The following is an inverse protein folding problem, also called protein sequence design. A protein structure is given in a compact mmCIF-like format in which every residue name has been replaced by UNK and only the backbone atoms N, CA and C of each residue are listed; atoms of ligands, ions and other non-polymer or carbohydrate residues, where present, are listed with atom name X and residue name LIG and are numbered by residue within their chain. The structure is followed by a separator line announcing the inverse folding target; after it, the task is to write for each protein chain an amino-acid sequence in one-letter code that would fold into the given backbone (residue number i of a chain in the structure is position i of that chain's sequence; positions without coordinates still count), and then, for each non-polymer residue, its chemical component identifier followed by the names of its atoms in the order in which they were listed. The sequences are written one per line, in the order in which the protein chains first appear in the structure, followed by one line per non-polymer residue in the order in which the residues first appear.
data_IF_779292458495
#
_entry.id   IF_779292458495
#
_cell.length_a   1.000
_cell.length_b   1.000
_cell.length_c   1.000
_cell.angle_alpha   90.00
_cell.angle_beta   90.00
_cell.angle_gamma   90.00
#
_symmetry.space_group_name_H-M   'P 1'
#
loop_
_entity.id
_entity.type
_entity.pdbx_description
1 polymer ?
#
# COMPACT_ATOMS: atom_id res chain seq x y z
N UNK A 1 30.71 19.37 4.29
CA UNK A 1 31.25 18.45 2.97
C UNK A 1 30.35 17.54 3.06
N UNK A 2 29.26 17.76 2.05
CA UNK A 2 27.82 16.62 1.99
C UNK A 2 28.67 15.78 1.48
N UNK A 3 27.93 14.45 2.01
CA UNK A 3 28.14 12.78 1.92
C UNK A 3 28.10 12.13 0.16
N UNK A 4 28.57 11.84 -0.27
CA UNK A 4 28.43 11.50 -1.96
C UNK A 4 27.00 10.15 -2.15
N UNK A 5 26.44 11.41 -3.22
CA UNK A 5 25.03 10.57 -3.40
C UNK A 5 25.47 8.90 -4.43
N UNK A 6 24.55 8.18 -3.59
CA UNK A 6 24.46 6.85 -3.50
C UNK A 6 23.63 6.23 -4.60
N UNK A 7 23.70 6.29 -5.68
CA UNK A 7 22.77 6.39 -6.55
C UNK A 7 22.26 4.38 -6.04
N UNK A 8 20.93 4.65 -6.75
CA UNK A 8 20.10 3.13 -5.90
C UNK A 8 20.00 2.49 -7.63
N UNK A 9 19.89 1.04 -7.17
CA UNK A 9 20.16 0.07 -7.93
C UNK A 9 19.60 -0.30 -9.26
N UNK A 10 19.47 0.33 -10.41
CA UNK A 10 18.77 0.40 -11.55
C UNK A 10 18.25 -0.57 -12.21
N UNK A 11 17.07 -1.05 -12.42
CA UNK A 11 16.59 -1.48 -13.38
C UNK A 11 17.15 -1.25 -14.75
N UNK A 12 17.97 -1.46 -15.33
CA UNK A 12 18.72 -1.25 -16.81
C UNK A 12 17.58 -0.83 -17.86
N UNK A 13 17.75 0.12 -18.09
CA UNK A 13 16.85 1.23 -19.20
C UNK A 13 16.67 0.12 -20.19
N UNK A 14 15.25 -0.45 -20.67
CA UNK A 14 15.20 -0.53 -21.65
C UNK A 14 15.78 -0.20 -23.01
N UNK A 15 16.52 -0.98 -24.19
CA UNK A 15 16.69 -0.06 -25.29
C UNK A 15 15.53 0.46 -26.14
N UNK A 16 14.48 -0.04 -25.88
CA UNK A 16 13.05 0.35 -26.41
C UNK A 16 11.97 1.57 -25.92
N UNK A 17 12.73 2.67 -25.80
CA UNK A 17 11.86 4.04 -24.70
C UNK A 17 11.90 5.00 -25.95
N UNK A 18 10.53 5.04 -26.22
CA UNK A 18 9.68 6.37 -26.89
C UNK A 18 9.95 7.43 -26.36
N UNK A 19 10.09 8.09 -24.50
CA UNK A 19 10.22 8.66 -24.17
C UNK A 19 11.59 9.18 -23.43
N UNK A 20 12.70 9.77 -23.92
CA UNK A 20 13.76 9.07 -22.81
C UNK A 20 13.36 9.77 -20.99
N UNK A 21 13.47 11.27 -21.34
CA UNK A 21 13.00 11.82 -19.72
C UNK A 21 11.55 12.26 -19.64
N UNK A 22 11.13 12.72 -18.71
CA UNK A 22 10.04 13.41 -18.40
C UNK A 22 9.97 14.60 -17.23
N UNK A 23 9.80 15.59 -17.05
CA UNK A 23 9.76 16.92 -16.34
C UNK A 23 8.24 16.42 -15.90
N UNK A 24 7.95 16.59 -14.89
CA UNK A 24 7.19 16.30 -14.09
C UNK A 24 6.46 17.87 -13.07
N UNK A 25 6.49 18.79 -13.12
CA UNK A 25 7.10 20.16 -12.47
C UNK A 25 8.15 20.21 -12.58
N UNK A 26 9.27 20.91 -11.80
CA UNK A 26 10.18 20.83 -11.43
C UNK A 26 11.05 19.97 -11.13
N UNK A 27 10.77 18.82 -11.51
CA UNK A 27 11.50 17.59 -11.39
C UNK A 27 11.92 16.76 -12.75
N UNK A 28 12.99 16.50 -13.41
CA UNK A 28 13.38 15.85 -14.39
C UNK A 28 14.08 14.54 -14.15
N UNK A 29 13.51 13.71 -14.54
CA UNK A 29 13.69 12.12 -14.14
C UNK A 29 13.72 11.18 -15.59
N UNK A 30 14.49 9.93 -15.61
CA UNK A 30 14.65 9.29 -16.93
C UNK A 30 13.41 8.11 -16.27
N UNK A 31 12.91 7.89 -17.68
CA UNK A 31 11.57 6.79 -18.11
C UNK A 31 12.54 5.20 -18.27
N UNK A 32 11.89 3.72 -17.79
CA UNK A 32 12.17 2.99 -17.71
C UNK A 32 11.83 2.44 -18.70
N UNK A 33 10.72 2.07 -19.47
CA UNK A 33 9.43 1.69 -19.98
C UNK A 33 9.52 2.29 -21.03
N UNK A 34 8.93 2.12 -22.27
CA UNK A 34 7.95 2.24 -23.35
C UNK A 34 6.63 2.68 -22.97
N UNK A 35 6.02 4.01 -23.05
CA UNK A 35 4.56 4.01 -23.06
C UNK A 35 4.06 4.61 -24.33
N UNK A 36 2.71 4.37 -24.42
CA UNK A 36 2.11 4.27 -26.12
C UNK A 36 1.31 5.20 -26.29
N UNK A 37 2.13 6.63 -25.71
CA UNK A 37 1.34 7.79 -26.07
C UNK A 37 0.91 8.01 -27.61
N UNK A 38 -0.18 8.97 -27.70
CA UNK A 38 -0.51 9.15 -29.48
C UNK A 38 0.42 9.46 -30.46
N UNK A 39 0.78 8.43 -31.29
CA UNK A 39 2.26 9.26 -32.26
C UNK A 39 2.35 10.05 -32.96
N UNK A 40 1.16 10.98 -32.95
CA UNK A 40 1.18 12.46 -33.37
C UNK A 40 1.45 13.27 -32.36
N UNK A 41 1.03 13.00 -31.27
CA UNK A 41 1.82 14.09 -30.32
C UNK A 41 2.80 13.61 -29.73
N UNK A 42 3.51 12.36 -29.57
CA UNK A 42 4.87 11.94 -29.01
C UNK A 42 5.80 11.30 -30.01
N UNK A 43 6.46 11.55 -30.82
CA UNK A 43 7.59 10.68 -31.36
C UNK A 43 8.14 9.75 -30.24
N UNK A 44 8.80 8.49 -31.07
CA UNK A 44 9.78 7.53 -30.68
C UNK A 44 10.96 7.30 -30.20
N UNK A 45 11.41 8.79 -30.02
CA UNK A 45 12.28 9.64 -29.52
C UNK A 45 12.76 10.70 -28.96
N UNK A 46 11.51 10.90 -28.30
CA UNK A 46 11.15 12.05 -27.29
C UNK A 46 12.43 12.49 -26.71
N UNK A 47 12.78 13.67 -26.29
CA UNK A 47 14.01 13.95 -25.40
C UNK A 47 13.42 13.82 -24.09
N UNK A 48 12.18 15.06 -23.86
CA UNK A 48 12.15 15.59 -23.35
C UNK A 48 9.87 15.68 -23.47
N UNK A 49 9.17 14.64 -22.31
CA UNK A 49 7.67 14.77 -22.22
C UNK A 49 7.17 15.88 -21.01
N UNK A 50 7.16 16.82 -21.27
CA UNK A 50 6.63 17.91 -20.30
C UNK A 50 4.90 17.39 -19.53
N UNK A 51 5.15 17.07 -18.44
CA UNK A 51 3.59 16.08 -17.35
C UNK A 51 3.29 17.37 -16.56
N UNK A 52 2.11 17.32 -16.86
CA UNK A 52 1.25 18.36 -15.58
C UNK A 52 1.54 17.76 -14.39
N UNK A 53 1.76 18.35 -13.13
CA UNK A 53 1.94 17.14 -11.67
C UNK A 53 0.89 17.63 -11.08
N UNK A 54 -0.54 17.99 -12.02
CA UNK A 54 -1.65 18.04 -11.22
C UNK A 54 -3.21 17.05 -11.99
N UNK A 55 -2.58 17.47 -13.55
CA UNK A 55 -3.67 16.67 -13.93
C UNK A 55 -3.15 15.62 -14.98
N UNK A 56 -2.10 15.50 -15.12
CA UNK A 56 -0.64 14.54 -15.82
C UNK A 56 -1.37 14.50 -17.69
N UNK A 57 -1.63 16.47 -17.81
CA UNK A 57 -1.73 16.17 -19.68
C UNK A 57 -0.52 16.41 -19.57
N UNK A 58 0.09 16.07 -21.05
CA UNK A 58 1.55 16.04 -21.42
C UNK A 58 1.32 16.55 -23.06
N UNK A 59 2.70 16.68 -22.98
CA UNK A 59 3.06 17.83 -23.86
C UNK A 59 4.62 18.00 -24.52
N UNK A 60 4.49 18.14 -25.91
CA UNK A 60 6.41 17.78 -26.32
C UNK A 60 6.78 19.14 -26.45
N UNK A 61 5.56 20.31 -26.30
CA UNK A 61 5.56 21.44 -26.51
C UNK A 61 5.53 22.73 -25.18
N UNK A 62 6.87 22.87 -24.43
CA UNK A 62 6.92 23.78 -23.84
C UNK A 62 6.23 25.21 -23.20
N UNK A 63 5.86 25.68 -24.47
CA UNK A 63 4.82 26.47 -24.68
C UNK A 63 3.85 26.76 -24.16
N UNK A 64 3.04 25.39 -24.74
CA UNK A 64 1.96 24.47 -24.77
C UNK A 64 2.05 24.43 -23.16
N UNK A 65 2.83 23.89 -22.59
CA UNK A 65 2.59 23.28 -21.30
C UNK A 65 2.48 24.25 -20.34
N UNK A 66 3.57 25.59 -20.63
CA UNK A 66 3.16 26.32 -19.73
C UNK A 66 2.14 27.46 -19.83
N UNK A 67 1.69 27.44 -20.91
CA UNK A 67 0.31 28.31 -20.76
C UNK A 67 -1.01 27.12 -20.23
N UNK A 68 -0.91 25.63 -20.01
CA UNK A 68 -1.86 24.92 -19.53
C UNK A 68 -1.81 24.77 -17.50
N UNK A 69 -0.47 25.05 -17.28
CA UNK A 69 -0.04 24.99 -16.06
C UNK A 69 -0.53 26.66 -15.71
N UNK A 70 -1.01 27.45 -15.98
CA UNK A 70 -1.50 28.46 -15.42
C UNK A 70 -3.28 28.36 -15.26
N UNK A 71 -3.23 27.38 -16.00
CA UNK A 71 -5.21 27.09 -15.99
C UNK A 71 -5.38 26.19 -15.85
N UNK A 72 -4.58 24.88 -15.04
CA UNK A 72 -5.05 23.69 -14.98
C UNK A 72 -6.02 23.98 -13.78
N UNK A 73 -6.98 23.13 -13.61
CA UNK A 73 -8.45 22.96 -13.16
C UNK A 73 -8.14 22.57 -11.70
N UNK A 74 -7.15 20.98 -11.73
CA UNK A 74 -6.89 20.67 -10.83
C UNK A 74 -5.65 21.51 -9.96
N UNK A 75 -5.04 22.85 -10.40
CA UNK A 75 -4.10 23.22 -9.70
C UNK A 75 -4.02 23.46 -7.81
N UNK A 76 -5.38 23.60 -7.28
CA UNK A 76 -5.38 23.71 -6.13
C UNK A 76 -6.30 22.18 -5.47
N UNK A 77 -6.93 21.21 -6.04
CA UNK A 77 -6.91 20.34 -5.27
C UNK A 77 -7.17 19.15 -6.17
N UNK A 78 -7.05 17.65 -5.72
CA UNK A 78 -6.60 16.82 -6.93
C UNK A 78 -8.56 16.28 -7.15
N UNK A 79 -8.51 15.70 -7.95
CA UNK A 79 -9.87 15.06 -8.32
C UNK A 79 -10.32 13.96 -7.81
N UNK A 80 -12.00 13.48 -7.76
CA UNK A 80 -11.89 12.50 -7.04
C UNK A 80 -12.17 13.30 -5.49
N UNK A 81 -12.35 11.74 -4.34
CA UNK A 81 -12.95 12.22 -3.31
C UNK A 81 -11.80 12.13 -2.30
N UNK A 82 -11.20 13.07 -1.12
CA UNK A 82 -10.29 12.45 -0.26
C UNK A 82 -10.74 11.39 0.67
N UNK A 83 -10.08 9.94 1.19
CA UNK A 83 -10.14 9.23 1.99
C UNK A 83 -9.73 8.73 3.36
N UNK A 84 -8.33 9.24 3.14
CA UNK A 84 -7.48 9.29 3.82
C UNK A 84 -6.59 11.00 3.83
N UNK A 85 -6.31 11.70 5.14
CA UNK A 85 -5.39 12.79 5.86
C UNK A 85 -4.27 12.34 6.95
N UNK A 86 -3.74 12.12 6.99
CA UNK A 86 -2.94 11.72 7.78
C UNK A 86 -1.52 12.17 7.84
N UNK A 87 -0.83 13.58 8.92
CA UNK A 87 0.72 13.70 9.04
C UNK A 87 1.00 14.32 7.71
N UNK A 88 0.19 14.98 6.93
CA UNK A 88 0.19 16.21 5.41
C UNK A 88 0.14 15.30 4.93
N UNK A 89 -0.18 14.21 4.78
CA UNK A 89 0.27 12.53 3.04
C UNK A 89 -2.03 13.17 3.46
N UNK A 90 -2.17 12.60 2.39
CA UNK A 90 -3.50 12.09 1.84
C UNK A 90 -3.79 10.94 0.51
N UNK A 91 -4.92 10.59 0.93
CA UNK A 91 -5.08 9.66 -0.36
C UNK A 91 -6.35 9.90 -0.37
N UNK A 92 -6.78 9.74 -2.42
CA UNK A 92 -7.66 10.50 -2.84
C UNK A 92 -8.11 9.50 -3.74
N UNK A 93 -9.56 9.39 -3.86
CA UNK A 93 -10.05 7.93 -4.47
C UNK A 93 -10.85 8.75 -5.63
N UNK A 94 -10.15 8.12 -7.16
CA UNK A 94 -10.85 8.88 -8.40
C UNK A 94 -10.70 7.82 -9.05
N UNK A 95 -12.61 8.04 -9.31
CA UNK A 95 -13.06 7.22 -10.36
C UNK A 95 -13.16 7.84 -11.87
N UNK A 96 -12.64 6.18 -12.75
CA UNK A 96 -11.87 6.61 -13.63
C UNK A 96 -12.96 6.56 -14.73
N UNK A 97 -14.12 6.56 -14.40
CA UNK A 97 -15.42 6.37 -15.11
C UNK A 97 -16.02 8.32 -14.98
N UNK A 98 -15.68 8.93 -13.91
CA UNK A 98 -16.10 10.13 -14.31
C UNK A 98 -14.67 10.96 -14.53
N UNK A 99 -12.99 10.94 -14.20
CA UNK A 99 -12.50 11.66 -14.45
C UNK A 99 -11.58 10.67 -15.31
N UNK A 100 -12.43 10.40 -16.65
CA UNK A 100 -11.32 9.68 -18.11
C UNK A 100 -10.09 10.11 -18.56
N UNK A 101 -10.61 11.25 -18.72
CA UNK A 101 -8.86 12.07 -19.38
C UNK A 101 -7.70 12.14 -18.50
N UNK A 102 -7.80 12.57 -17.18
CA UNK A 102 -7.33 11.91 -15.90
C UNK A 102 -6.59 10.26 -15.96
N UNK A 103 -7.20 9.84 -15.79
CA UNK A 103 -7.25 8.64 -15.32
C UNK A 103 -6.35 7.81 -16.40
N UNK A 104 -6.40 7.76 -18.13
CA UNK A 104 -5.95 8.01 -19.14
C UNK A 104 -4.53 8.45 -19.16
N UNK A 105 -4.17 9.69 -19.16
CA UNK A 105 -2.81 10.49 -18.50
C UNK A 105 -2.48 9.78 -17.23
N UNK A 106 -2.82 9.73 -16.61
CA UNK A 106 -1.91 8.98 -15.81
C UNK A 106 -1.69 7.67 -15.58
N UNK A 107 -2.23 6.72 -16.01
CA UNK A 107 -2.18 5.41 -16.81
C UNK A 107 -1.09 5.17 -17.69
N UNK A 108 -0.59 6.73 -18.59
CA UNK A 108 0.24 6.62 -20.21
C UNK A 108 1.15 7.15 -18.90
N UNK A 109 1.35 8.18 -18.34
CA UNK A 109 2.89 8.05 -17.81
C UNK A 109 2.95 7.39 -16.50
N UNK A 110 2.50 6.54 -15.59
CA UNK A 110 2.57 5.32 -15.13
C UNK A 110 3.40 4.10 -16.18
N UNK A 111 3.16 3.99 -17.19
CA UNK A 111 3.18 2.81 -18.17
C UNK A 111 4.87 3.43 -18.40
N UNK A 112 5.40 4.59 -18.15
CA UNK A 112 7.00 4.88 -18.46
C UNK A 112 8.02 4.10 -17.02
N UNK A 113 7.17 3.95 -15.93
CA UNK A 113 8.00 2.91 -15.26
C UNK A 113 7.47 1.95 -14.41
N UNK A 114 6.16 1.25 -15.33
CA UNK A 114 5.72 -0.32 -15.12
C UNK A 114 5.77 -0.92 -16.07
N UNK A 115 6.43 -2.17 -16.07
CA UNK A 115 6.36 -2.86 -17.13
C UNK A 115 5.13 -3.83 -18.01
N UNK A 116 4.83 -4.17 -17.13
CA UNK A 116 3.69 -5.39 -17.38
C UNK A 116 2.61 -4.71 -17.41
N UNK A 117 2.20 -3.25 -16.99
CA UNK A 117 0.90 -2.27 -17.01
C UNK A 117 0.56 -2.51 -18.56
N UNK A 118 -0.94 -2.97 -18.94
CA UNK A 118 -1.86 -2.93 -19.69
C UNK A 118 -2.41 -2.48 -20.42
N UNK A 119 -3.31 -1.62 -19.22
CA UNK A 119 -4.76 -0.72 -19.37
C UNK A 119 -4.21 0.54 -19.21
N UNK A 120 -4.94 1.35 -20.52
CA UNK A 120 -4.17 2.75 -20.49
C UNK A 120 -5.44 3.52 -20.80
N UNK A 121 -6.44 3.67 -21.45
CA UNK A 121 -7.80 3.75 -22.39
C UNK A 121 -8.82 3.42 -21.88
N UNK A 122 -9.15 1.82 -21.29
CA UNK A 122 -10.09 1.60 -21.00
C UNK A 122 -10.39 1.76 -19.17
N UNK A 123 -10.43 2.35 -18.53
CA UNK A 123 -9.95 3.06 -17.28
C UNK A 123 -11.32 3.16 -16.96
N UNK A 124 -12.65 3.28 -17.43
CA UNK A 124 -14.06 2.94 -16.08
C UNK A 124 -14.12 1.98 -14.97
N UNK A 125 -13.62 1.18 -15.61
CA UNK A 125 -13.77 -0.19 -14.90
C UNK A 125 -12.47 0.24 -13.42
N UNK A 126 -12.05 1.66 -13.40
CA UNK A 126 -10.92 1.31 -12.34
C UNK A 126 -11.56 2.41 -11.67
N UNK A 127 -10.76 2.57 -10.05
CA UNK A 127 -10.35 3.03 -8.95
C UNK A 127 -9.23 3.97 -8.95
N UNK A 128 -8.34 5.05 -9.12
CA UNK A 128 -7.21 5.22 -8.92
C UNK A 128 -7.21 5.43 -7.23
N UNK A 129 -6.29 5.29 -6.87
CA UNK A 129 -5.62 5.88 -5.40
C UNK A 129 -4.64 6.58 -5.18
N UNK A 130 -4.94 8.32 -5.46
CA UNK A 130 -3.45 8.80 -5.19
C UNK A 130 -3.26 9.33 -4.35
N UNK A 131 -1.84 9.20 -4.11
CA UNK A 131 -0.98 9.41 -2.66
C UNK A 131 -0.56 10.98 -3.21
N UNK A 132 -0.84 12.03 -2.39
CA UNK A 132 -0.44 13.22 -2.19
C UNK A 132 -0.08 13.62 -0.71
N UNK A 133 1.03 14.57 -1.03
CA UNK A 133 1.63 15.25 0.11
C UNK A 133 1.25 16.86 -0.45
N UNK A 134 0.64 17.16 0.90
CA UNK A 134 0.93 18.91 1.41
C UNK A 134 1.87 19.47 2.51
N UNK A 135 2.81 20.66 2.17
CA UNK A 135 3.94 20.60 3.28
C UNK A 135 2.93 21.75 4.04
N UNK A 136 3.14 21.46 5.67
CA UNK A 136 2.27 22.36 6.51
C UNK A 136 2.71 23.55 6.12
N UNK A 137 4.08 24.08 5.84
CA UNK A 137 4.60 25.16 5.58
C UNK A 137 3.71 25.81 4.17
N UNK A 138 3.31 25.57 3.17
CA UNK A 138 2.93 25.47 2.05
C UNK A 138 1.97 24.91 1.73
N UNK A 139 0.74 24.97 2.38
CA UNK A 139 -0.59 24.19 2.47
C UNK A 139 -1.63 24.73 1.30
N UNK A 140 -1.17 25.72 -0.21
CA UNK A 140 -1.94 25.84 -1.26
C UNK A 140 -0.75 25.29 -2.13
N UNK A 141 -0.25 24.43 -1.76
CA UNK A 141 0.48 23.18 -2.92
C UNK A 141 0.47 21.52 -2.46
N UNK A 142 0.28 21.13 -3.22
CA UNK A 142 -0.10 19.65 -2.96
C UNK A 142 0.85 18.76 -3.59
N UNK A 143 1.50 17.62 -3.89
CA UNK A 143 2.03 16.96 -4.64
C UNK A 143 1.84 15.79 -4.28
N UNK A 144 1.30 15.34 -6.15
CA UNK A 144 1.01 13.77 -6.39
C UNK A 144 2.17 12.95 -6.01
N UNK A 145 2.67 11.95 -4.89
CA UNK A 145 3.58 11.32 -5.18
C UNK A 145 3.37 9.94 -6.05
N UNK A 146 2.46 9.26 -5.99
CA UNK A 146 1.97 8.14 -6.32
C UNK A 146 0.88 7.56 -6.32
N UNK A 147 0.48 6.51 -6.81
CA UNK A 147 -1.23 5.86 -7.08
C UNK A 147 -0.95 4.14 -6.41
N UNK A 148 -2.18 3.57 -6.24
CA UNK A 148 -2.75 2.47 -6.67
C UNK A 148 -3.65 2.50 -7.89
N UNK A 149 -3.71 1.48 -8.24
CA UNK A 149 -5.48 1.62 -9.52
C UNK A 149 -6.17 0.33 -8.57
N UNK A 150 -6.96 0.25 -8.51
CA UNK A 150 -7.90 -1.08 -8.28
C UNK A 150 -9.35 -0.96 -9.21
N UNK A 151 -9.40 -2.50 -9.72
CA UNK A 151 -10.39 -2.72 -10.43
C UNK A 151 -12.19 -2.40 -9.85
N UNK A 152 -12.99 -1.76 -10.08
CA UNK A 152 -14.36 -1.44 -9.36
C UNK A 152 -15.13 -3.41 -8.77
N UNK A 153 -14.45 -4.34 -10.19
CA UNK A 153 -15.33 -5.48 -9.64
C UNK A 153 -14.20 -6.31 -10.23
N UNK A 154 -13.13 -7.29 -9.15
CA UNK A 154 -12.35 -7.90 -9.36
C UNK A 154 -12.87 -9.89 -9.10
N UNK A 155 -12.53 -10.45 -10.50
CA UNK A 155 -12.99 -11.76 -10.14
C UNK A 155 -11.96 -12.45 -9.46
N UNK A 156 -10.84 -12.21 -9.79
CA UNK A 156 -9.85 -12.94 -8.89
C UNK A 156 -9.28 -12.23 -7.44
N UNK A 157 -10.44 -11.59 -7.36
CA UNK A 157 -10.09 -10.94 -5.19
C UNK A 157 -9.03 -10.08 -5.00
N UNK A 158 -8.60 -9.36 -6.77
CA UNK A 158 -7.15 -8.41 -6.49
C UNK A 158 -7.80 -7.30 -5.77
N UNK A 159 -7.42 -6.91 -4.93
CA UNK A 159 -7.45 -5.71 -4.14
C UNK A 159 -6.67 -4.04 -4.48
N UNK A 160 -5.42 -4.87 -5.54
CA UNK A 160 -5.05 -3.69 -6.17
C UNK A 160 -4.26 -4.32 -7.51
N UNK A 161 -4.67 -3.63 -8.75
CA UNK A 161 -3.85 -4.10 -9.91
C UNK A 161 -2.81 -3.47 -10.12
N UNK A 162 -2.64 -1.81 -10.11
CA UNK A 162 -0.98 -1.70 -10.29
C UNK A 162 -0.64 -0.81 -8.95
N UNK A 163 0.51 -0.59 -8.49
CA UNK A 163 0.95 0.67 -7.93
C UNK A 163 2.39 0.70 -7.85
N UNK A 164 2.25 2.47 -7.91
CA UNK A 164 3.60 3.01 -8.67
C UNK A 164 3.42 4.32 -7.43
N UNK A 165 4.82 4.03 -6.60
CA UNK A 165 5.55 5.50 -6.46
C UNK A 165 6.56 6.20 -7.56
N UNK A 166 6.08 7.26 -7.66
CA UNK A 166 6.60 7.87 -8.88
C UNK A 166 8.44 7.71 -8.35
N UNK A 167 9.64 7.85 -9.06
CA UNK A 167 10.78 7.67 -9.53
C UNK A 167 11.40 8.57 -8.07
N UNK A 168 10.93 9.55 -7.76
CA UNK A 168 11.64 10.92 -6.74
C UNK A 168 11.78 10.77 -5.57
N UNK A 169 10.42 9.70 -5.52
CA UNK A 169 9.89 9.44 -4.13
C UNK A 169 9.99 8.08 -3.69
N UNK A 170 10.69 7.68 -4.61
CA UNK A 170 10.58 6.24 -4.08
C UNK A 170 11.51 5.88 -2.67
N UNK A 171 11.80 4.63 -1.96
CA UNK A 171 12.38 4.22 -0.91
C UNK A 171 12.19 5.07 0.70
N UNK A 172 11.18 6.08 0.51
CA UNK A 172 10.85 6.98 1.91
C UNK A 172 9.13 6.57 2.11
N UNK A 173 9.39 4.64 2.09
CA UNK A 173 7.87 3.89 2.70
C UNK A 173 6.64 4.47 2.19
N UNK A 174 6.49 5.04 1.67
CA UNK A 174 5.45 5.55 0.91
C UNK A 174 4.93 4.24 0.00
N UNK A 175 5.62 3.45 -0.53
CA UNK A 175 4.76 1.83 -0.89
C UNK A 175 3.76 1.20 -0.10
N UNK A 176 4.63 1.34 1.64
CA UNK A 176 4.18 0.53 2.56
C UNK A 176 2.80 1.48 2.82
N UNK A 177 3.01 2.96 2.85
CA UNK A 177 1.02 3.38 3.01
C UNK A 177 0.32 2.85 2.03
N UNK A 178 0.61 2.79 0.74
CA UNK A 178 -0.30 2.40 -0.09
C UNK A 178 -1.00 0.72 0.04
N UNK A 179 0.08 0.50 0.19
CA UNK A 179 0.06 -0.96 0.51
C UNK A 179 -0.98 -1.25 1.99
N UNK A 180 -1.07 -0.57 2.82
CA UNK A 180 -1.72 -0.52 4.11
C UNK A 180 -3.17 -0.01 3.87
N UNK A 181 -3.27 1.08 2.73
CA UNK A 181 -4.22 1.65 2.52
C UNK A 181 -5.42 0.69 1.76
N UNK A 182 -4.80 -0.16 1.46
CA UNK A 182 -5.31 -1.10 -0.20
C UNK A 182 -5.85 -2.14 0.62
N UNK A 183 -5.05 -2.85 1.80
CA UNK A 183 -5.59 -3.52 2.42
C UNK A 183 -7.02 -3.28 3.55
N UNK A 184 -6.53 -1.62 3.91
CA UNK A 184 -7.55 -1.48 5.23
C UNK A 184 -9.13 -1.25 3.92
N UNK A 185 -8.96 -0.51 3.31
CA UNK A 185 -10.12 -0.68 2.34
C UNK A 185 -10.63 -2.27 2.05
N UNK A 186 -10.17 -3.09 1.85
CA UNK A 186 -10.64 -4.57 1.22
C UNK A 186 -11.23 -4.76 2.83
N UNK A 187 -10.58 -4.75 4.10
CA UNK A 187 -11.32 -4.99 5.40
C UNK A 187 -12.67 -4.30 5.63
N UNK A 188 -13.08 -3.13 5.16
CA UNK A 188 -14.07 -2.53 5.16
C UNK A 188 -15.12 -3.33 3.95
N UNK A 189 -14.55 -3.48 3.02
CA UNK A 189 -15.15 -4.30 2.30
C UNK A 189 -15.95 -5.51 2.20
N UNK A 190 -15.30 -6.35 3.52
CA UNK A 190 -15.70 -7.28 4.12
C UNK A 190 -17.30 -8.10 4.33
N UNK A 191 -18.33 -6.73 3.89
CA UNK A 191 -19.65 -7.04 4.20
C UNK A 191 -19.58 -8.43 2.92
N UNK A 192 -18.90 -8.34 1.60
CA UNK A 192 -18.84 -9.67 0.73
C UNK A 192 -17.32 -10.43 1.01
N UNK A 193 -16.58 -10.46 2.33
CA UNK A 193 -15.69 -11.72 2.46
C UNK A 193 -14.45 -11.98 1.54
N UNK A 194 -14.29 -10.87 0.80
CA UNK A 194 -12.86 -11.14 -0.24
C UNK A 194 -11.75 -10.90 0.22
N UNK A 195 -11.06 -11.93 0.75
CA UNK A 195 -9.32 -12.02 0.57
C UNK A 195 -8.71 -11.28 -0.45
N UNK A 196 -8.02 -10.18 -0.49
CA UNK A 196 -7.34 -10.01 -1.85
C UNK A 196 -5.86 -10.15 -1.85
N UNK A 197 -5.13 -9.84 -2.28
CA UNK A 197 -3.53 -9.65 -2.95
C UNK A 197 -3.52 -8.81 -3.99
N UNK A 198 -2.16 -8.58 -4.50
CA UNK A 198 -1.98 -7.59 -5.35
C UNK A 198 -1.93 -8.63 -6.43
N UNK A 199 -2.60 -8.26 -7.66
CA UNK A 199 -2.77 -8.22 -8.91
C UNK A 199 -1.30 -9.02 -9.43
N UNK A 200 -0.80 -9.70 -10.35
CA UNK A 200 1.02 -10.63 -10.58
C UNK A 200 0.88 -10.11 -11.83
N UNK A 201 1.74 -9.86 -12.61
CA UNK A 201 3.10 -10.29 -12.15
C UNK A 201 3.39 -8.67 -11.21
N UNK A 202 4.24 -8.95 -10.41
CA UNK A 202 4.57 -7.53 -9.48
C UNK A 202 6.06 -7.54 -9.83
N UNK A 203 6.53 -6.05 -10.10
CA UNK A 203 7.82 -5.84 -10.15
C UNK A 203 8.76 -6.20 -9.94
N UNK A 204 10.06 -6.44 -9.85
CA UNK A 204 10.82 -6.69 -8.63
C UNK A 204 11.37 -6.11 -7.20
N UNK A 205 11.08 -4.79 -7.77
CA UNK A 205 10.39 -3.78 -6.43
C UNK A 205 9.57 -3.94 -5.58
N UNK A 206 8.64 -4.11 -6.31
CA UNK A 206 7.34 -4.07 -5.83
C UNK A 206 7.20 -5.74 -5.29
N UNK A 207 7.72 -6.92 -5.47
CA UNK A 207 7.54 -8.15 -4.39
C UNK A 207 8.27 -8.03 -3.47
N UNK A 208 9.54 -7.47 -3.65
CA UNK A 208 10.43 -6.99 -2.42
C UNK A 208 9.73 -6.55 -1.25
N UNK A 209 9.20 -5.19 -1.97
CA UNK A 209 8.09 -4.44 -0.94
C UNK A 209 7.26 -5.12 -0.42
N UNK A 210 6.16 -5.90 -1.00
CA UNK A 210 5.33 -7.11 -0.94
C UNK A 210 5.68 -7.94 0.44
N UNK A 211 6.94 -8.85 -0.07
CA UNK A 211 7.56 -9.45 0.97
C UNK A 211 7.88 -8.92 2.52
N UNK A 212 8.33 -7.62 2.22
CA UNK A 212 8.84 -7.29 3.34
C UNK A 212 7.10 -6.93 4.43
N UNK A 213 6.16 -6.39 3.73
CA UNK A 213 5.05 -5.66 4.03
C UNK A 213 4.65 -6.78 4.82
N UNK A 214 4.06 -7.84 4.11
CA UNK A 214 3.64 -9.02 4.75
C UNK A 214 4.30 -9.66 5.78
N UNK A 215 5.28 -9.81 6.12
CA UNK A 215 6.46 -10.33 7.09
C UNK A 215 5.86 -9.22 8.06
N UNK A 216 6.19 -7.92 8.21
CA UNK A 216 6.02 -7.08 8.99
C UNK A 216 4.62 -7.37 9.65
N UNK A 217 3.84 -7.16 8.79
CA UNK A 217 1.92 -7.50 9.30
C UNK A 217 2.10 -8.80 10.03
N UNK A 218 2.41 -9.84 9.44
CA UNK A 218 2.03 -10.64 10.39
C UNK A 218 2.99 -11.08 11.96
N UNK A 219 4.29 -10.56 11.78
CA UNK A 219 4.95 -10.26 13.14
C UNK A 219 4.00 -8.91 14.10
N UNK A 220 3.58 -7.93 13.48
CA UNK A 220 2.01 -7.40 14.18
C UNK A 220 1.80 -8.03 15.03
N UNK A 221 0.49 -8.68 13.55
CA UNK A 221 -0.62 -9.86 14.30
C UNK A 221 0.24 -10.49 15.63
N UNK A 222 0.80 -11.08 15.24
CA UNK A 222 1.50 -12.31 15.90
C UNK A 222 2.03 -11.48 18.02
N UNK A 223 2.53 -10.57 17.75
CA UNK A 223 3.16 -9.98 19.08
C UNK A 223 2.01 -9.14 19.29
N UNK A 224 1.27 -8.15 18.50
CA UNK A 224 0.41 -7.63 19.60
C UNK A 224 -0.89 -8.31 20.02
N UNK A 225 -0.78 -9.78 18.72
CA UNK A 225 -2.35 -9.95 19.66
C UNK A 225 -2.11 -11.04 21.17
N UNK A 226 -3.25 -10.34 21.55
CA UNK A 226 -2.42 -11.18 23.76
C UNK A 226 -1.57 -10.19 24.46
N UNK A 227 -1.70 -9.25 23.96
CA UNK A 227 -0.91 -7.99 24.60
C UNK A 227 -2.26 -7.10 25.45
N UNK A 228 -2.61 -7.38 26.56
CA UNK A 228 -3.55 -6.45 26.89
C UNK A 228 -3.41 -4.69 26.80
N UNK A 229 -4.28 -3.90 26.42
CA UNK A 229 -3.69 -2.33 25.72
C UNK A 229 -3.25 -1.86 27.18
N UNK A 230 -3.29 -2.57 28.07
CA UNK A 230 -2.76 -1.84 29.69
C UNK A 230 -1.11 -2.19 29.80
N UNK A 231 -0.31 -3.02 28.81
CA UNK A 231 0.53 -3.17 28.78
C UNK A 231 1.72 -2.18 28.38
N UNK A 232 1.06 -1.31 27.41
CA UNK A 232 1.96 -0.79 26.30
C UNK A 232 2.51 0.54 26.67
N UNK A 233 2.02 1.40 27.85
CA UNK A 233 2.28 2.91 28.40
C UNK A 233 3.04 2.92 29.31
N UNK A 234 3.53 1.18 29.95
CA UNK A 234 5.01 1.87 30.97
C UNK A 234 5.78 0.45 31.14
N UNK A 235 6.51 1.02 30.31
CA UNK A 235 7.58 0.67 30.72
C UNK A 235 8.79 1.51 30.62
N UNK A 236 8.43 2.63 31.61
CA UNK A 236 9.46 3.52 31.88
C UNK A 236 9.24 3.68 33.46
N UNK A 237 10.27 2.77 34.21
CA UNK A 237 10.87 2.76 35.56
C UNK A 237 9.62 1.95 36.42
N UNK A 238 10.07 0.61 36.85
CA UNK A 238 10.64 0.02 38.19
C UNK A 238 10.85 -0.78 38.29
N UNK A 239 12.15 -1.12 39.05
CA UNK A 239 12.81 -2.44 39.00
C UNK A 239 12.20 -2.92 40.54
N UNK A 240 11.16 -4.24 40.76
CA UNK A 240 10.74 -4.39 41.69
C UNK A 240 11.38 -6.45 41.41
N UNK A 241 11.77 -6.79 42.71
CA UNK A 241 12.56 -8.34 43.14
C UNK A 241 11.67 -9.40 42.69
N UNK A 242 12.13 -10.67 42.20
CA UNK A 242 11.36 -11.61 42.27
C UNK A 242 10.91 -12.10 43.17
N UNK A 243 9.65 -12.68 43.03
CA UNK A 243 8.56 -13.31 43.91
C UNK A 243 8.71 -14.74 43.13
N UNK A 244 9.03 -16.32 43.98
CA UNK A 244 8.80 -17.38 43.02
C UNK A 244 7.57 -17.38 43.36
N UNK A 245 6.57 -17.43 42.02
CA UNK A 245 5.44 -18.22 42.23
C UNK A 245 4.97 -18.68 40.36
N UNK A 246 4.30 -20.33 40.33
CA UNK A 246 4.52 -21.44 39.65
C UNK A 246 4.37 -20.64 38.03
N UNK A 247 4.96 -21.44 37.21
CA UNK A 247 4.99 -21.51 36.32
C UNK A 247 3.70 -21.46 35.47
N UNK A 248 2.96 -20.75 35.41
CA UNK A 248 1.96 -20.81 34.62
C UNK A 248 2.11 -21.52 33.36
N UNK A 249 2.15 -22.67 32.58
CA UNK A 249 2.16 -22.84 31.37
C UNK A 249 1.25 -21.81 30.33
N UNK A 250 2.33 -21.24 29.62
CA UNK A 250 1.60 -20.46 28.88
C UNK A 250 0.49 -21.39 27.47
N UNK A 251 -0.62 -20.93 27.17
CA UNK A 251 -1.20 -21.92 26.60
C UNK A 251 -0.58 -21.91 25.25
N UNK A 252 -0.54 -22.92 24.13
CA UNK A 252 -0.16 -23.06 23.16
C UNK A 252 -1.16 -23.08 22.17
N UNK A 253 -1.65 -22.18 21.57
CA UNK A 253 -2.20 -21.27 20.79
C UNK A 253 -2.19 -21.69 19.40
N UNK A 254 -2.86 -22.76 19.20
CA UNK A 254 -3.35 -23.34 17.85
C UNK A 254 -4.03 -22.43 16.85
N UNK A 255 -3.55 -22.29 15.24
CA UNK A 255 -4.22 -21.46 14.29
C UNK A 255 -4.02 -21.93 13.45
N UNK A 256 -5.12 -22.33 12.24
CA UNK A 256 -4.61 -22.67 10.32
C UNK A 256 -3.84 -21.18 9.91
N UNK A 257 -3.19 -21.38 9.04
CA UNK A 257 -2.86 -20.68 7.83
C UNK A 257 -3.67 -18.95 7.49
N UNK A 258 -5.39 -20.24 7.24
CA UNK A 258 -6.18 -19.53 6.70
C UNK A 258 -6.96 -18.63 7.98
N UNK A 259 -6.71 -18.71 9.42
CA UNK A 259 -7.54 -17.78 10.40
C UNK A 259 -6.30 -16.63 10.39
N UNK A 260 -5.26 -17.13 10.16
CA UNK A 260 -4.20 -15.45 10.28
C UNK A 260 -4.49 -14.61 8.93
N UNK A 261 -4.64 -15.30 7.72
CA UNK A 261 -5.43 -14.59 6.36
C UNK A 261 -6.42 -14.23 6.62
N UNK A 262 -7.26 -14.47 7.36
CA UNK A 262 -8.77 -14.11 7.56
C UNK A 262 -8.70 -12.59 8.58
N UNK A 263 -7.96 -12.91 9.69
CA UNK A 263 -7.62 -11.37 10.68
C UNK A 263 -6.29 -10.99 10.04
N UNK A 264 -5.87 -10.65 8.96
CA UNK A 264 -4.53 -9.65 8.55
C UNK A 264 -5.39 -9.50 7.12
N UNK A 265 -6.11 -10.05 6.69
CA UNK A 265 -6.74 -9.90 5.35
C UNK A 265 -5.83 -10.21 4.52
N UNK A 266 -5.05 -11.47 3.92
CA UNK A 266 -3.78 -11.32 3.30
C UNK A 266 -4.02 -13.05 2.88
N UNK A 267 -4.05 -13.35 1.67
CA UNK A 267 -3.82 -14.62 0.99
C UNK A 267 -3.58 -15.40 2.17
N UNK A 268 -3.84 -16.91 1.94
CA UNK A 268 -3.11 -18.12 2.26
C UNK A 268 -1.93 -18.18 2.07
N UNK A 269 -1.75 -18.07 0.82
CA UNK A 269 -0.76 -17.93 -0.16
C UNK A 269 0.43 -16.88 -0.28
N UNK A 270 0.10 -15.56 0.76
CA UNK A 270 0.71 -14.69 0.96
C UNK A 270 1.40 -14.72 2.31
N UNK A 271 0.51 -15.32 3.86
CA UNK A 271 0.77 -15.64 4.49
C UNK A 271 2.18 -17.04 4.73
N UNK A 272 1.78 -17.92 4.43
CA UNK A 272 2.83 -18.76 3.48
C UNK A 272 4.00 -18.37 3.56
N UNK A 273 4.35 -17.63 2.17
CA UNK A 273 5.22 -16.54 1.84
C UNK A 273 6.14 -16.21 2.79
N UNK A 274 5.53 -15.36 3.32
CA UNK A 274 5.90 -14.22 4.73
C UNK A 274 6.04 -14.78 5.82
N UNK A 275 5.60 -16.57 6.17
CA UNK A 275 6.06 -16.66 7.39
C UNK A 275 7.25 -17.79 7.16
N UNK A 276 7.54 -18.57 5.57
CA UNK A 276 9.05 -18.57 4.92
C UNK A 276 10.04 -17.48 5.28
N UNK A 277 9.85 -16.45 4.87
CA UNK A 277 10.57 -15.37 4.36
C UNK A 277 10.94 -14.90 5.76
N UNK A 278 10.19 -15.08 7.13
CA UNK A 278 10.86 -14.81 8.55
C UNK A 278 11.36 -15.83 8.99
N UNK A 279 11.77 -17.09 8.65
CA UNK A 279 12.72 -17.73 9.32
C UNK A 279 12.43 -18.19 10.57
N UNK A 280 10.50 -17.87 11.22
CA UNK A 280 10.69 -18.24 12.39
C UNK A 280 9.92 -19.06 12.55
N UNK A 281 9.85 -20.34 11.81
CA UNK A 281 9.35 -21.55 11.63
C UNK A 281 9.84 -22.67 12.48
N UNK A 282 9.90 -23.59 13.23
CA UNK A 282 10.29 -24.82 13.44
C UNK A 282 9.27 -25.90 12.97
N UNK A 283 9.83 -26.83 12.46
CA UNK A 283 9.12 -28.18 12.13
C UNK A 283 9.02 -29.22 13.68
N UNK A 284 7.31 -29.14 13.57
CA UNK A 284 7.02 -29.80 14.98
C UNK A 284 7.74 -31.50 14.51
N UNK A 285 8.40 -32.17 15.46
CA UNK A 285 8.98 -32.88 14.92
C UNK A 285 7.59 -33.85 15.35
N UNK A 286 7.17 -35.38 14.87
CA UNK A 286 6.54 -36.07 15.01
C UNK A 286 6.44 -36.81 16.37
N UNK A 287 5.54 -36.24 17.09
CA UNK A 287 5.39 -37.05 18.84
C UNK A 287 4.97 -38.55 18.06
N UNK A 288 5.80 -39.41 18.56
CA UNK A 288 5.60 -40.73 18.57
C UNK A 288 4.22 -41.29 18.65
N UNK A 289 3.51 -41.63 17.38
CA UNK A 289 2.13 -42.29 17.09
C UNK A 289 1.85 -43.38 18.24
N UNK A 290 1.32 -43.21 19.32
CA UNK A 290 0.80 -43.89 20.55
C UNK A 290 0.11 -44.84 19.23
N UNK A 291 0.08 -46.17 19.26
CA UNK A 291 -0.61 -46.93 18.34
C UNK A 291 -1.93 -46.87 19.40
N UNK A 292 -3.20 -46.38 18.56
CA UNK A 292 -4.39 -46.29 18.87
C UNK A 292 -5.21 -47.08 17.47
N UNK A 293 -6.01 -47.88 17.61
CA UNK A 293 -6.72 -48.60 16.52
C UNK A 293 -7.19 -47.43 14.71
N UNK A 294 -7.21 -48.02 14.08
CA UNK A 294 -7.69 -47.34 12.70
C UNK A 294 -9.33 -47.87 12.79
N UNK A 295 -10.07 -46.07 13.03
CA UNK A 295 -11.13 -46.32 11.69
C UNK A 295 -11.67 -44.53 12.18
N UNK A 296 -11.56 -44.33 10.77
CA UNK A 296 -12.40 -42.99 10.40
C UNK A 296 -11.44 -42.48 9.08
N UNK A 297 -12.27 -42.04 8.06
CA UNK A 297 -11.48 -41.22 7.42
C UNK A 297 -11.29 -39.58 7.48
N UNK A 298 -10.55 -39.33 8.28
CA UNK A 298 -9.85 -37.74 8.35
C UNK A 298 -9.29 -37.13 7.47
N UNK A 299 -9.37 -35.81 6.88
CA UNK A 299 -8.74 -35.54 5.63
C UNK A 299 -7.67 -34.61 6.04
N UNK A 300 -6.96 -35.13 4.78
CA UNK A 300 -5.50 -34.72 5.17
C UNK A 300 -4.71 -33.87 6.11
N UNK A 301 -3.57 -34.60 7.28
CA UNK A 301 -3.15 -33.47 8.46
C UNK A 301 -2.41 -32.57 7.83
N UNK A 302 -2.14 -31.89 7.47
CA UNK A 302 -1.29 -30.58 7.26
C UNK A 302 -0.69 -30.32 7.78
N UNK A 303 0.63 -30.09 7.19
CA UNK A 303 2.11 -29.77 7.82
C UNK A 303 1.87 -28.92 9.35
N UNK A 304 2.55 -29.48 10.53
CA UNK A 304 1.97 -28.28 11.80
C UNK A 304 3.38 -28.10 12.34
N UNK A 305 3.13 -26.77 12.39
CA UNK A 305 4.89 -26.18 12.30
C UNK A 305 4.23 -25.24 13.73
N UNK A 306 5.49 -24.95 14.46
CA UNK A 306 5.59 -24.78 15.74
C UNK A 306 6.20 -22.67 15.13
N UNK A 307 5.43 -21.87 16.05
CA UNK A 307 6.30 -20.15 15.75
C UNK A 307 6.35 -20.00 17.46
N UNK A 308 7.29 -19.32 17.77
CA UNK A 308 7.18 -19.07 19.11
C UNK A 308 7.58 -17.57 18.90
N UNK A 309 6.64 -16.55 19.70
CA UNK A 309 6.87 -15.16 19.96
C UNK A 309 7.99 -14.78 20.12
N UNK A 310 8.96 -15.24 21.09
CA UNK A 310 10.24 -14.42 21.33
C UNK A 310 10.96 -14.45 19.81
N UNK A 311 10.81 -15.27 18.62
CA UNK A 311 11.96 -15.84 17.56
C UNK A 311 10.97 -14.60 17.12
N UNK A 312 9.73 -14.33 16.73
CA UNK A 312 9.36 -12.81 16.16
C UNK A 312 9.68 -12.14 16.58
N UNK A 313 9.75 -11.69 18.04
CA UNK A 313 10.22 -10.78 18.65
C UNK A 313 12.38 -10.34 18.30
N UNK A 314 12.58 -11.27 18.28
CA UNK A 314 13.66 -11.09 17.52
C UNK A 314 14.07 -11.00 16.15
N UNK A 315 13.43 -11.33 15.74
CA UNK A 315 13.11 -11.27 14.14
C UNK A 315 12.81 -9.71 13.59
N UNK A 316 11.69 -8.80 14.55
CA UNK A 316 11.22 -7.72 14.36
C UNK A 316 12.45 -6.63 14.66
N UNK A 317 12.58 -6.74 15.80
CA UNK A 317 14.36 -6.34 16.10
C UNK A 317 15.12 -5.66 15.42
N UNK A 318 15.37 -7.29 14.93
CA UNK A 318 16.60 -7.21 13.71
C UNK A 318 16.67 -6.87 12.63
N UNK A 319 15.84 -6.26 12.34
CA UNK A 319 14.93 -5.34 11.09
C UNK A 319 13.92 -4.51 11.26
N UNK A 320 14.33 -4.09 12.88
CA UNK A 320 13.77 -2.45 13.01
C UNK A 320 12.00 -2.63 12.17
N UNK A 321 11.59 -3.57 12.90
CA UNK A 321 9.94 -3.14 12.56
C UNK A 321 9.29 -2.15 13.84
N UNK A 322 8.48 -0.98 13.11
CA UNK A 322 7.28 -0.34 13.94
C UNK A 322 6.08 -1.55 14.20
N UNK A 323 6.09 -2.04 15.86
CA UNK A 323 4.35 -2.04 15.47
C UNK A 323 3.16 -1.95 15.85
N UNK A 324 3.56 -0.50 15.32
CA UNK A 324 2.45 0.43 15.02
C UNK A 324 1.91 0.15 13.30
N UNK A 325 1.05 0.04 12.81
CA UNK A 325 0.63 0.31 11.57
C UNK A 325 0.82 0.83 10.62
N UNK A 326 1.64 1.06 9.37
CA UNK A 326 1.74 2.07 8.83
C UNK A 326 0.88 3.40 8.38
N UNK A 327 -0.71 2.93 8.85
CA UNK A 327 -1.60 3.30 8.43
C UNK A 327 -2.50 3.87 9.29
N UNK A 328 -3.07 5.22 9.90
CA UNK A 328 -3.41 5.57 11.02
C UNK A 328 -5.00 5.53 10.92
N UNK A 329 -5.85 4.82 11.65
CA UNK A 329 -7.62 4.17 11.55
C UNK A 329 -8.34 6.08 11.60
N UNK A 330 -7.49 6.50 13.04
CA UNK A 330 -8.09 7.82 12.81
C UNK A 330 -7.85 8.91 11.65
N UNK A 331 -6.91 8.33 10.29
CA UNK A 331 -7.19 9.24 8.58
C UNK A 331 -8.04 8.68 8.04
N UNK A 332 -8.58 7.53 8.31
CA UNK A 332 -9.75 7.48 7.37
C UNK A 332 -10.86 8.73 7.23
N UNK A 333 -11.35 9.31 6.06
CA UNK A 333 -12.55 10.56 5.89
C UNK A 333 -13.91 9.43 5.57
N UNK A 334 -15.32 10.30 5.72
CA UNK A 334 -15.95 9.44 4.72
C UNK A 334 -16.74 7.93 5.31
N UNK A 335 -17.16 7.81 4.16
CA UNK A 335 -17.79 6.31 4.92
C UNK A 335 -16.31 5.07 5.14
N UNK A 336 -15.41 5.53 5.04
CA UNK A 336 -14.57 4.84 5.59
C UNK A 336 -13.67 5.41 7.47
N UNK A 337 -14.39 6.49 7.65
CA UNK A 337 -13.72 7.09 9.19
C UNK A 337 -14.59 5.96 9.87
N UNK A 338 -13.82 5.79 11.41
CA UNK A 338 -14.02 4.80 12.51
C UNK A 338 -15.43 5.51 12.95
N UNK A 339 -16.11 4.46 13.24
CA UNK A 339 -17.49 4.52 13.64
C UNK A 339 -18.02 5.62 14.69
N UNK A 340 -16.60 5.88 15.40
CA UNK A 340 -16.79 6.88 16.53
C UNK A 340 -16.55 8.42 16.20
N UNK A 341 -16.47 8.63 15.26
CA UNK A 341 -16.16 9.75 14.57
C UNK A 341 -17.58 10.99 14.64
N UNK A 342 -17.97 11.71 14.97
CA UNK A 342 -18.97 12.39 15.69
C UNK A 342 -19.63 13.22 13.93
N UNK A 343 -20.59 12.76 13.52
CA UNK A 343 -20.93 13.48 12.34
C UNK A 343 -21.28 15.08 12.50
N UNK A 344 -20.76 16.04 12.16
CA UNK A 344 -21.00 17.28 11.96
C UNK A 344 -22.09 17.40 11.12
N UNK A 345 -23.41 16.83 11.51
CA UNK A 345 -24.40 17.13 10.87
C UNK A 345 -24.89 19.09 10.86
N UNK A 346 -24.33 19.37 9.48
CA UNK A 346 -24.95 20.51 8.90
C UNK A 346 -26.64 20.23 9.20
N UNK A 347 -26.96 20.49 10.63
CA UNK A 347 -28.75 21.04 10.07
C UNK A 347 -28.46 22.53 11.56
N UNK A 348 -29.00 22.93 11.17
CA UNK A 348 -30.32 23.49 10.23
C UNK A 348 -30.78 24.78 10.12
N UNK A 349 -31.72 25.25 8.93
CA UNK A 349 -32.55 26.50 8.91
C UNK A 349 -33.05 26.87 10.24
N UNK A 350 -32.09 28.64 10.01
CA UNK A 350 -32.51 30.10 10.86
C UNK A 350 -33.58 30.20 9.57
N UNK A 351 -34.99 30.13 9.33
CA UNK A 351 -36.44 30.83 9.21
C UNK A 351 -36.65 31.55 10.42
N UNK A 352 -36.72 33.31 10.53
CA UNK A 352 -37.24 33.67 11.58
C UNK A 352 -37.42 34.80 11.20
N UNK A 353 -39.03 34.90 11.27
CA UNK A 353 -39.64 36.10 10.94
C UNK A 353 -39.58 37.22 12.16
N UNK A 354 -38.88 38.50 11.37
CA UNK A 354 -39.71 39.57 12.19
C UNK A 354 -39.78 40.94 10.59
#
# INVERSE_FOLDING_TARGET
MAPPNVAPSHTKPSANRNVKHVVLGDLLFQTWYQSIYPEDLVSKDTDRLYVCRWCFRYSCDTDAYAKHTRVCENRTTPPGTKVYDHGGYAVWEVDGEDHKLFAQNLSLFAKLFLDHKSVFFDVASFLYYLLTFTDPDDPENYYILGFFSKEKLSWDANNLACILIFPPYQHKQLGKLLMGVSYKLSDWEKDGGLIGGPEKPLSEMGRKSYSRFWEERIARYLLVRGSDPADVEDSSQQKSKPSKSSRKKHPHEVMTVQDIGLATGMLTEDVITALKGMGVVEPTTPTKKRKANQDSGEPDDGETVMIRKSDVLEWAKAHHVTLQDPVRDEGFLGRWAPRDTPEISDSESGEGDE
#
